data_IF_568317300060
#
_entry.id   IF_568317300060
#
_cell.length_a   1.000
_cell.length_b   1.000
_cell.length_c   1.000
_cell.angle_alpha   90.00
_cell.angle_beta   90.00
_cell.angle_gamma   90.00
#
_symmetry.space_group_name_H-M   'P 1'
#
loop_
_entity.id
_entity.type
_entity.pdbx_description
1 polymer ?
#
# COMPACT_ATOMS: atom_id res chain seq x y z
N UNK A 1 13.10 6.06 36.47
CA UNK A 1 12.04 7.78 35.89
C UNK A 1 12.95 7.40 34.61
N UNK A 2 12.52 7.24 33.15
CA UNK A 2 13.16 7.44 32.33
C UNK A 2 13.38 8.64 31.43
N UNK A 3 14.07 9.73 31.26
CA UNK A 3 14.13 11.31 30.57
C UNK A 3 13.24 10.75 29.81
N UNK A 4 12.14 11.36 29.23
CA UNK A 4 11.42 11.13 28.54
C UNK A 4 11.76 11.85 27.20
N UNK A 5 12.93 11.54 26.10
CA UNK A 5 12.60 11.72 24.63
C UNK A 5 11.35 12.29 24.69
N UNK A 6 10.97 13.13 24.17
CA UNK A 6 9.65 13.75 23.29
C UNK A 6 9.71 12.81 22.55
N UNK A 7 8.95 12.07 22.25
CA UNK A 7 8.50 11.60 20.32
C UNK A 7 8.67 12.95 19.42
N UNK A 8 9.70 12.68 18.21
CA UNK A 8 8.83 13.78 17.44
C UNK A 8 7.53 13.68 16.47
N UNK A 9 7.16 14.68 16.28
CA UNK A 9 6.08 14.95 15.71
C UNK A 9 5.75 15.45 14.32
N UNK A 10 5.01 15.54 13.69
CA UNK A 10 4.75 16.03 12.63
C UNK A 10 4.84 17.41 12.48
N UNK A 11 5.58 18.44 11.81
CA UNK A 11 5.98 19.71 11.27
C UNK A 11 4.46 20.40 11.66
N UNK A 12 3.81 19.61 10.26
CA UNK A 12 2.19 20.34 10.05
C UNK A 12 1.23 19.26 10.08
N UNK A 13 0.16 19.36 9.87
CA UNK A 13 -1.14 18.85 9.57
C UNK A 13 -1.23 18.23 8.34
N UNK A 14 -0.41 18.92 6.91
CA UNK A 14 -0.47 18.68 5.74
C UNK A 14 0.61 17.23 5.26
N UNK A 15 1.32 17.84 6.41
CA UNK A 15 2.72 16.87 6.40
C UNK A 15 1.76 15.47 6.86
N UNK A 16 1.48 15.66 8.15
CA UNK A 16 0.94 14.21 8.62
C UNK A 16 -0.23 13.64 7.54
N UNK A 17 -1.18 14.70 6.78
CA UNK A 17 -1.83 13.82 5.58
C UNK A 17 -1.32 13.09 4.59
N UNK A 18 -0.48 13.66 3.92
CA UNK A 18 0.40 13.76 2.70
C UNK A 18 1.41 12.54 3.27
N UNK A 19 2.13 12.36 4.41
CA UNK A 19 3.01 11.07 4.44
C UNK A 19 2.09 9.85 4.79
N UNK A 20 0.92 9.90 5.52
CA UNK A 20 0.19 8.61 5.99
C UNK A 20 -0.51 8.56 4.31
N UNK A 21 -0.88 9.04 3.64
CA UNK A 21 -1.80 8.82 2.15
C UNK A 21 -0.69 8.37 1.20
N UNK A 22 0.79 8.81 1.71
CA UNK A 22 1.58 8.39 0.44
C UNK A 22 2.17 6.58 1.50
N UNK A 23 1.66 6.17 2.64
CA UNK A 23 2.22 4.85 3.08
C UNK A 23 1.17 3.89 2.49
N UNK A 24 -0.64 4.67 1.82
CA UNK A 24 -1.31 4.12 1.58
C UNK A 24 -1.19 3.95 -0.02
N UNK A 25 -0.93 5.45 -1.02
CA UNK A 25 -0.87 5.44 -2.07
C UNK A 25 0.39 4.98 -2.51
N UNK A 26 0.43 3.40 -3.04
CA UNK A 26 1.83 2.51 -3.33
C UNK A 26 1.24 1.50 -4.92
N UNK A 27 2.12 0.66 -4.80
CA UNK A 27 1.17 -0.20 -5.97
C UNK A 27 0.14 -1.19 -5.99
N UNK A 28 -0.87 -1.12 -4.79
CA UNK A 28 -2.07 -1.36 -4.45
C UNK A 28 -2.68 -0.83 -5.51
N UNK A 29 -2.75 0.63 -5.54
CA UNK A 29 -3.50 1.72 -6.18
C UNK A 29 -3.05 1.57 -7.74
N UNK A 30 -2.19 1.74 -7.62
CA UNK A 30 -1.72 1.91 -9.34
C UNK A 30 -1.44 0.94 -10.35
N UNK A 31 -1.45 -0.92 -9.34
CA UNK A 31 -1.32 -1.67 -9.97
C UNK A 31 -2.20 -2.57 -9.85
N UNK A 32 -2.25 -2.85 -8.46
CA UNK A 32 -3.65 -4.03 -8.15
C UNK A 32 -4.86 -3.58 -8.23
N UNK A 33 -4.79 -2.50 -7.98
CA UNK A 33 -6.72 -1.90 -8.07
C UNK A 33 -7.14 -1.91 -9.64
N UNK A 34 -6.24 -1.49 -10.77
CA UNK A 34 -6.87 -1.66 -12.08
C UNK A 34 -6.66 -2.80 -12.75
N UNK A 35 -5.58 -3.74 -12.07
CA UNK A 35 -5.84 -5.01 -12.56
C UNK A 35 -6.76 -5.99 -12.11
N UNK A 36 -7.67 -5.51 -10.97
CA UNK A 36 -8.45 -6.39 -10.07
C UNK A 36 -9.70 -6.05 -11.08
N UNK A 37 -10.29 -4.75 -10.53
CA UNK A 37 -10.94 -4.09 -11.54
C UNK A 37 -11.05 -4.96 -12.95
N UNK A 38 -10.26 -4.86 -13.92
CA UNK A 38 -10.33 -5.79 -15.13
C UNK A 38 -10.66 -6.52 -15.01
N UNK A 39 -10.29 -7.60 -14.16
CA UNK A 39 -10.98 -9.02 -13.51
C UNK A 39 -12.17 -9.14 -12.98
N UNK A 40 -12.53 -8.20 -12.83
CA UNK A 40 -13.56 -8.39 -11.86
C UNK A 40 -14.76 -7.69 -12.41
N UNK A 41 -14.83 -6.98 -13.78
CA UNK A 41 -16.01 -6.83 -14.83
C UNK A 41 -16.28 -5.11 -14.31
N UNK A 42 -15.11 -4.50 -13.99
CA UNK A 42 -14.87 -3.25 -14.18
C UNK A 42 -15.89 -1.85 -13.19
N UNK A 43 -16.77 -1.48 -13.97
CA UNK A 43 -17.29 -0.31 -12.81
C UNK A 43 -18.19 -1.30 -11.83
N UNK A 44 -18.40 -2.22 -11.57
CA UNK A 44 -19.26 -2.81 -10.62
C UNK A 44 -18.44 -2.82 -9.45
N UNK A 45 -16.94 -3.72 -9.29
CA UNK A 45 -16.52 -3.82 -8.32
C UNK A 45 -15.71 -2.15 -8.14
N UNK A 46 -15.67 -1.60 -8.77
CA UNK A 46 -15.11 0.11 -8.39
C UNK A 46 -16.74 0.62 -7.31
N UNK A 47 -17.58 0.39 -7.52
CA UNK A 47 -18.60 0.69 -6.67
C UNK A 47 -18.87 -0.42 -5.73
N UNK A 48 -18.39 -1.58 -5.53
CA UNK A 48 -18.33 -2.41 -4.09
C UNK A 48 -16.85 -1.67 -3.75
N UNK A 49 -16.05 -1.68 -4.39
CA UNK A 49 -14.69 -1.13 -3.24
C UNK A 49 -14.54 0.17 -2.74
N UNK A 50 -15.24 0.95 -3.31
CA UNK A 50 -15.82 2.29 -2.78
C UNK A 50 -16.40 2.08 -1.83
N UNK A 51 -17.50 1.04 -1.48
CA UNK A 51 -18.73 1.17 -0.25
C UNK A 51 -17.71 0.31 0.76
N UNK A 52 -16.94 -0.71 0.24
CA UNK A 52 -16.05 -1.63 1.84
C UNK A 52 -15.04 -0.50 2.42
N UNK A 53 -14.40 0.65 1.39
CA UNK A 53 -13.46 1.36 1.90
C UNK A 53 -14.09 2.10 2.72
N UNK A 54 -15.20 2.43 2.52
CA UNK A 54 -15.99 3.38 3.71
C UNK A 54 -16.36 2.77 4.76
N UNK A 55 -17.04 1.08 4.58
CA UNK A 55 -17.70 0.66 5.68
C UNK A 55 -16.62 -0.16 6.47
N UNK A 56 -15.32 -0.64 6.14
CA UNK A 56 -14.26 -1.15 6.50
C UNK A 56 -13.10 -0.47 6.57
N UNK A 57 -12.92 0.32 5.31
CA UNK A 57 -11.23 0.89 5.67
C UNK A 57 -10.91 1.89 6.28
N UNK A 58 -12.12 3.03 6.11
CA UNK A 58 -11.92 4.09 7.62
C UNK A 58 -12.27 3.61 8.43
N UNK A 59 -12.88 2.41 9.22
CA UNK A 59 -12.93 2.37 10.41
C UNK A 59 -11.68 1.92 10.71
N UNK A 60 -11.23 0.59 10.48
CA UNK A 60 -10.04 -0.14 10.74
C UNK A 60 -8.69 1.02 10.64
N UNK A 61 -8.59 1.89 9.82
CA UNK A 61 -7.43 3.05 9.59
C UNK A 61 -8.01 3.84 10.70
N UNK A 62 -9.28 3.94 11.17
CA UNK A 62 -9.30 5.02 12.49
C UNK A 62 -8.63 4.19 13.86
N UNK A 63 -8.84 2.83 13.74
CA UNK A 63 -8.48 1.86 14.95
C UNK A 63 -7.36 2.13 15.01
N UNK A 64 -6.35 1.57 14.22
CA UNK A 64 -4.83 1.90 14.14
C UNK A 64 -3.82 3.10 14.47
N UNK A 65 -4.99 4.69 13.87
CA UNK A 65 -4.47 5.84 14.27
C UNK A 65 -4.65 5.93 15.35
N UNK A 66 -5.89 5.49 16.36
CA UNK A 66 -6.23 5.73 17.24
C UNK A 66 -5.20 4.98 18.76
N UNK A 67 -5.31 3.48 18.54
CA UNK A 67 -3.82 2.71 19.18
C UNK A 67 -2.51 3.54 19.00
N UNK A 68 -2.04 4.19 17.70
CA UNK A 68 -0.68 5.05 17.89
C UNK A 68 -0.57 6.15 18.77
N UNK A 69 -2.01 7.18 18.40
CA UNK A 69 -1.89 7.91 19.25
C UNK A 69 -2.27 7.74 20.77
N UNK A 70 -3.00 7.59 21.11
CA UNK A 70 -2.91 6.81 22.55
C UNK A 70 -2.05 6.48 23.31
N UNK A 71 -1.05 5.35 22.64
CA UNK A 71 -0.18 4.83 22.94
C UNK A 71 1.38 5.32 23.07
N UNK A 72 1.06 6.12 22.21
CA UNK A 72 2.54 7.17 21.63
C UNK A 72 3.73 6.59 21.50
N UNK A 73 3.62 5.59 20.85
CA UNK A 73 4.65 4.66 20.90
C UNK A 73 4.79 3.76 19.75
N UNK A 74 5.77 2.96 19.06
CA UNK A 74 5.56 1.90 18.04
C UNK A 74 4.59 0.48 18.19
N UNK A 75 3.74 -0.24 17.71
CA UNK A 75 3.01 -1.09 17.98
C UNK A 75 3.34 -2.22 19.24
N UNK A 76 4.55 -2.67 19.30
CA UNK A 76 4.32 -3.39 20.55
C UNK A 76 4.46 -2.76 22.67
N UNK A 77 4.75 -1.17 21.81
CA UNK A 77 4.72 -0.55 23.68
C UNK A 77 3.71 0.28 23.25
N UNK A 78 2.77 0.49 22.37
CA UNK A 78 1.42 1.17 22.19
C UNK A 78 0.32 0.27 23.16
N UNK A 79 0.35 -0.78 22.29
CA UNK A 79 -0.81 -1.94 22.86
C UNK A 79 -0.15 -2.71 24.11
N UNK A 80 1.12 -1.83 24.53
CA UNK A 80 1.51 -2.49 25.87
C UNK A 80 0.64 -1.38 26.93
N UNK A 81 1.06 -0.45 26.88
CA UNK A 81 0.11 0.79 27.36
C UNK A 81 -1.19 0.68 27.71
N UNK A 82 -2.20 0.55 26.63
CA UNK A 82 -3.56 0.39 26.69
C UNK A 82 -4.06 -0.86 27.36
N UNK A 83 -3.44 -1.87 26.92
CA UNK A 83 -3.87 -3.73 27.29
C UNK A 83 -4.30 -3.90 28.90
N UNK A 84 -5.38 -4.13 29.38
CA UNK A 84 -6.09 -4.74 30.80
C UNK A 84 -4.88 -5.32 31.05
N UNK A 85 -4.37 -5.36 32.60
CA UNK A 85 -3.91 -5.92 33.41
C UNK A 85 -3.80 -7.32 33.51
N UNK A 86 -2.20 -8.20 32.87
CA UNK A 86 -2.72 -9.50 32.59
C UNK A 86 -3.15 -10.31 31.36
N UNK A 87 -3.32 -9.26 30.49
CA UNK A 87 -3.58 -9.59 29.41
C UNK A 87 -2.26 -9.83 28.09
N UNK A 88 -2.09 -9.93 27.29
CA UNK A 88 -1.16 -10.14 26.09
C UNK A 88 -1.03 -9.70 24.43
N UNK A 89 -2.13 -8.36 24.86
CA UNK A 89 -2.32 -8.02 22.76
C UNK A 89 -0.88 -7.23 22.67
N UNK A 90 -0.42 -7.06 23.47
CA UNK A 90 1.23 -6.43 23.02
C UNK A 90 2.00 -6.96 21.59
N UNK A 91 1.47 -8.71 22.15
CA UNK A 91 2.18 -9.58 21.25
C UNK A 91 1.44 -9.40 19.43
N UNK A 92 0.11 -8.65 19.34
CA UNK A 92 -0.07 -8.75 18.10
C UNK A 92 0.90 -7.57 17.26
N UNK A 93 1.74 -6.30 18.35
CA UNK A 93 2.68 -5.39 17.90
C UNK A 93 4.13 -6.48 17.06
N UNK A 94 4.51 -7.33 17.58
CA UNK A 94 5.26 -8.30 17.45
C UNK A 94 4.93 -8.83 15.76
N UNK A 95 3.62 -9.40 15.73
CA UNK A 95 3.08 -9.86 14.58
C UNK A 95 3.18 -8.31 13.80
N UNK A 96 2.79 -7.10 13.62
CA UNK A 96 2.58 -6.45 13.23
C UNK A 96 4.30 -6.22 12.11
N UNK A 97 4.84 -6.21 13.34
CA UNK A 97 6.71 -5.71 12.87
C UNK A 97 7.13 -6.70 11.82
N UNK A 98 7.06 -7.93 12.26
CA UNK A 98 7.28 -9.17 11.78
C UNK A 98 6.61 -9.34 10.07
N UNK A 99 5.10 -8.55 10.33
CA UNK A 99 4.58 -8.25 8.97
C UNK A 99 4.91 -7.08 8.15
N UNK A 100 5.23 -5.78 8.45
CA UNK A 100 6.02 -5.22 7.67
C UNK A 100 7.26 -5.51 7.24
N UNK A 101 7.66 -6.42 8.28
CA UNK A 101 9.38 -6.39 7.59
C UNK A 101 9.13 -7.83 6.28
N UNK A 102 8.11 -8.53 5.88
CA UNK A 102 7.69 -9.51 5.41
C UNK A 102 7.37 -8.75 4.15
N UNK A 103 6.21 -7.46 4.25
CA UNK A 103 6.01 -6.89 2.87
C UNK A 103 6.96 -6.17 2.46
N UNK A 104 8.79 -5.67 3.30
CA UNK A 104 9.62 -5.33 2.60
C UNK A 104 10.36 -5.78 1.67
N UNK A 105 10.60 -7.52 2.54
CA UNK A 105 11.31 -8.13 1.12
C UNK A 105 10.85 -8.24 -0.20
N UNK A 106 9.46 -8.15 -0.75
CA UNK A 106 9.19 -8.60 -1.37
C UNK A 106 8.91 -7.35 -2.34
N UNK A 107 8.43 -6.43 -1.73
CA UNK A 107 7.78 -4.95 -2.11
C UNK A 107 8.89 -3.94 -2.54
N UNK A 108 9.99 -3.76 -2.42
CA UNK A 108 11.57 -3.16 -2.32
C UNK A 108 12.04 -3.77 -3.60
N UNK A 109 12.08 -5.01 -4.02
CA UNK A 109 12.12 -5.73 -5.21
C UNK A 109 10.95 -5.34 -6.13
N UNK A 110 9.65 -4.88 -6.18
CA UNK A 110 8.89 -5.12 -7.12
C UNK A 110 8.67 -3.21 -7.24
N UNK A 111 9.63 -2.72 -6.53
CA UNK A 111 9.58 -0.87 -6.36
C UNK A 111 10.80 -0.71 -7.32
N UNK A 112 12.16 -1.73 -6.77
CA UNK A 112 13.29 -1.81 -8.02
C UNK A 112 12.79 -1.85 -9.12
N UNK A 113 11.89 -2.86 -9.62
CA UNK A 113 11.16 -2.61 -11.09
C UNK A 113 10.73 -1.48 -11.92
N UNK A 114 10.08 -0.76 -10.81
CA UNK A 114 9.46 0.13 -11.11
C UNK A 114 10.68 1.44 -11.55
N UNK A 115 11.70 1.40 -10.52
CA UNK A 115 12.97 2.62 -11.16
C UNK A 115 13.22 1.70 -11.80
N UNK A 116 13.95 0.31 -12.34
CA UNK A 116 14.74 -0.07 -13.62
C UNK A 116 13.65 0.84 -14.72
N UNK A 117 12.39 0.35 -15.11
CA UNK A 117 11.47 0.85 -15.95
C UNK A 117 11.86 2.56 -16.25
N UNK A 118 11.53 3.04 -15.54
CA UNK A 118 11.58 4.30 -15.32
C UNK A 118 13.21 4.81 -16.04
N UNK A 119 14.64 4.14 -15.67
CA UNK A 119 15.35 4.20 -16.16
C UNK A 119 15.50 3.39 -17.87
N UNK A 120 14.85 2.61 -17.73
CA UNK A 120 14.81 1.88 -19.25
C UNK A 120 13.79 3.19 -20.46
N UNK A 121 13.08 3.48 -19.83
CA UNK A 121 12.28 4.36 -20.70
C UNK A 121 12.98 5.70 -20.90
N UNK A 122 13.59 6.32 -19.71
CA UNK A 122 14.54 7.74 -20.31
C UNK A 122 15.53 7.54 -20.82
N UNK A 123 15.96 6.29 -20.82
CA UNK A 123 17.63 5.80 -21.74
C UNK A 123 16.53 5.60 -23.13
N UNK A 124 15.46 5.03 -23.64
CA UNK A 124 14.99 4.66 -24.78
C UNK A 124 15.46 3.45 -24.96
N UNK A 125 15.54 2.42 -23.96
CA UNK A 125 15.71 1.14 -24.50
C UNK A 125 14.49 0.45 -24.86
N UNK A 126 13.25 0.74 -24.67
CA UNK A 126 11.86 0.59 -25.87
C UNK A 126 11.92 1.24 -27.13
N UNK A 127 12.93 2.01 -27.90
CA UNK A 127 12.60 3.09 -28.60
C UNK A 127 13.17 2.48 -29.84
N UNK A 128 12.15 1.69 -30.99
CA UNK A 128 12.53 1.44 -31.96
C UNK A 128 12.35 -0.49 -31.74
N UNK A 129 11.55 -0.60 -30.73
CA UNK A 129 11.21 -2.39 -30.39
C UNK A 129 9.33 -2.01 -31.02
N UNK A 130 9.49 -3.99 -31.51
CA UNK A 130 8.25 -4.03 -31.71
C UNK A 130 7.83 -4.16 -30.22
N UNK A 131 6.15 -4.00 -30.67
CA UNK A 131 5.38 -3.91 -29.42
C UNK A 131 5.31 -5.32 -28.28
N UNK A 132 5.37 -6.58 -29.03
CA UNK A 132 5.69 -7.82 -28.55
C UNK A 132 7.37 -8.28 -27.80
N UNK A 133 7.92 -7.33 -27.96
CA UNK A 133 9.52 -7.36 -27.69
C UNK A 133 9.28 -7.22 -26.39
N UNK A 134 7.96 -6.14 -25.75
CA UNK A 134 8.30 -5.87 -24.31
C UNK A 134 8.03 -6.69 -22.99
N UNK A 135 7.23 -8.14 -23.62
CA UNK A 135 7.54 -9.08 -22.65
C UNK A 135 8.80 -10.13 -22.42
N UNK A 136 9.37 -9.71 -24.00
CA UNK A 136 11.17 -10.57 -23.72
C UNK A 136 11.92 -9.15 -22.78
N UNK A 137 11.97 -8.08 -22.90
CA UNK A 137 12.12 -7.23 -21.95
C UNK A 137 12.11 -7.64 -20.74
N UNK A 138 10.95 -7.94 -20.41
CA UNK A 138 10.49 -8.06 -19.03
C UNK A 138 11.30 -9.47 -17.95
N UNK A 139 10.67 -10.74 -19.48
CA UNK A 139 11.69 -12.09 -18.98
C UNK A 139 13.20 -11.57 -19.28
N UNK A 140 13.89 -11.06 -19.60
CA UNK A 140 15.18 -10.76 -19.80
C UNK A 140 15.96 -10.50 -18.01
N UNK A 141 14.80 -9.09 -17.84
CA UNK A 141 14.97 -8.30 -16.46
C UNK A 141 15.10 -9.26 -15.40
N UNK A 142 14.03 -10.45 -15.13
CA UNK A 142 13.81 -11.21 -14.13
C UNK A 142 14.75 -12.28 -14.17
N UNK A 143 15.20 -12.74 -15.39
CA UNK A 143 16.60 -13.82 -15.26
C UNK A 143 17.65 -13.22 -15.36
N UNK A 144 17.92 -11.70 -14.85
CA UNK A 144 19.10 -11.21 -14.80
C UNK A 144 18.77 -11.00 -12.86
N UNK A 145 20.13 -12.01 -11.99
CA UNK A 145 20.12 -11.97 -11.00
C UNK A 145 20.60 -10.34 -10.77
N UNK A 146 21.51 -9.71 -11.12
CA UNK A 146 22.62 -8.86 -11.26
C UNK A 146 21.63 -7.08 -11.08
N UNK A 147 21.10 -7.17 -12.24
CA UNK A 147 19.90 -6.54 -12.30
C UNK A 147 18.87 -6.12 -11.28
N UNK A 148 18.36 -7.59 -10.85
CA UNK A 148 17.10 -7.87 -9.60
C UNK A 148 18.02 -7.12 -8.72
N UNK A 149 19.32 -7.71 -8.11
CA UNK A 149 19.35 -7.25 -6.68
C UNK A 149 20.12 -5.38 -6.80
N UNK A 150 20.56 -5.81 -7.97
CA UNK A 150 20.85 -4.21 -7.55
C UNK A 150 19.56 -3.01 -7.71
N UNK A 151 18.22 -2.79 -8.52
CA UNK A 151 17.19 -2.12 -8.21
C UNK A 151 16.67 -2.34 -7.01
N UNK A 152 16.88 -3.77 -6.33
CA UNK A 152 16.46 -3.82 -4.74
C UNK A 152 16.89 -3.19 -3.72
N UNK A 153 18.29 -3.23 -3.83
CA UNK A 153 19.39 -2.49 -3.45
C UNK A 153 19.39 -1.37 -3.53
N UNK A 154 19.08 -0.53 -4.61
CA UNK A 154 19.29 1.08 -4.51
C UNK A 154 18.30 1.22 -3.78
N UNK A 155 16.97 0.87 -4.08
CA UNK A 155 15.56 1.07 -2.96
C UNK A 155 15.98 0.96 -1.70
N UNK A 156 16.36 0.41 -1.70
CA UNK A 156 16.20 -0.51 0.01
C UNK A 156 17.19 0.62 0.68
N UNK A 157 18.43 0.83 0.46
CA UNK A 157 19.58 2.19 0.82
C UNK A 157 19.09 3.35 0.23
N UNK A 158 18.08 4.09 -0.73
CA UNK A 158 17.72 5.06 -0.63
C UNK A 158 16.68 5.46 0.57
N UNK A 159 16.00 4.64 0.46
CA UNK A 159 14.67 4.28 1.62
C UNK A 159 15.27 5.04 3.02
N UNK A 160 16.34 3.76 3.58
CA UNK A 160 16.81 3.84 5.14
C UNK A 160 17.63 5.44 4.67
N UNK A 161 18.34 5.96 3.62
CA UNK A 161 18.94 7.37 4.19
C UNK A 161 18.11 8.29 3.87
N UNK A 162 16.55 8.32 3.29
CA UNK A 162 16.02 9.06 3.37
C UNK A 162 15.22 9.73 5.21
N UNK A 163 14.89 7.87 6.01
CA UNK A 163 14.64 7.97 7.22
C UNK A 163 15.70 7.61 8.09
N UNK A 164 17.17 8.24 8.04
CA UNK A 164 18.28 8.37 8.94
C UNK A 164 17.87 9.68 9.14
N UNK A 165 17.46 10.47 8.46
CA UNK A 165 17.17 11.97 8.51
C UNK A 165 16.25 12.35 9.66
N UNK A 166 15.17 11.71 10.03
CA UNK A 166 14.52 11.63 10.99
C UNK A 166 13.35 11.94 10.43
N UNK A 167 12.23 11.98 11.21
CA UNK A 167 10.82 12.39 10.81
C UNK A 167 10.56 13.87 9.89
N UNK A 168 10.95 14.62 10.14
CA UNK A 168 10.60 16.16 9.82
C UNK A 168 11.72 16.25 8.85
N UNK A 169 12.63 15.99 8.87
CA UNK A 169 13.78 16.02 7.91
C UNK A 169 14.14 15.52 6.91
N UNK A 170 13.62 14.09 6.91
CA UNK A 170 13.70 12.98 6.20
C UNK A 170 12.03 12.48 5.47
N UNK A 171 11.27 12.10 6.31
CA UNK A 171 10.30 11.32 5.71
C UNK A 171 9.12 12.68 5.39
N UNK A 172 8.87 13.64 6.27
CA UNK A 172 7.83 14.21 5.99
C UNK A 172 8.46 15.54 4.64
N UNK A 173 9.30 15.69 5.27
CA UNK A 173 9.92 16.86 3.44
C UNK A 173 9.69 16.21 2.20
N UNK A 174 10.79 14.99 2.75
CA UNK A 174 10.84 14.04 0.99
C UNK A 174 9.72 13.63 1.11
N UNK A 175 8.96 13.13 1.76
CA UNK A 175 7.19 12.78 1.48
C UNK A 175 6.36 13.77 0.94
N UNK A 176 6.28 15.22 1.58
CA UNK A 176 5.60 15.78 0.86
C UNK A 176 5.57 16.86 -0.50
N UNK A 177 7.39 16.30 -0.78
CA UNK A 177 7.47 17.11 -2.53
C UNK A 177 7.29 15.95 -3.42
N UNK A 178 7.56 14.28 -2.67
CA UNK A 178 7.25 13.08 -3.59
C UNK A 178 5.48 12.99 -4.06
N UNK A 179 4.69 13.17 -3.24
CA UNK A 179 3.30 13.50 -3.05
C UNK A 179 2.78 14.23 -4.12
N UNK A 180 3.35 15.30 -3.70
CA UNK A 180 3.08 16.86 -4.74
C UNK A 180 3.28 16.17 -6.35
N UNK A 181 4.42 16.10 -6.67
CA UNK A 181 5.13 15.68 -7.66
C UNK A 181 4.09 14.65 -7.91
N UNK A 182 3.81 13.43 -7.47
CA UNK A 182 3.14 12.42 -7.95
C UNK A 182 1.12 12.54 -8.15
N UNK A 183 1.01 13.86 -7.60
CA UNK A 183 -0.23 14.14 -8.17
C UNK A 183 -0.34 15.12 -9.06
N UNK A 184 1.14 15.77 -9.44
CA UNK A 184 0.91 16.40 -10.90
C UNK A 184 1.13 15.68 -11.77
N UNK A 185 2.12 14.56 -11.92
CA UNK A 185 2.08 13.62 -12.49
C UNK A 185 1.23 12.58 -13.07
N UNK A 186 -0.11 12.22 -12.15
CA UNK A 186 -0.99 11.45 -12.83
C UNK A 186 -2.00 12.48 -12.70
N UNK A 187 -2.19 13.49 -12.92
CA UNK A 187 -2.92 14.95 -13.61
C UNK A 187 -2.29 14.86 -14.95
N UNK A 188 -1.54 14.83 -15.27
CA UNK A 188 -0.87 14.97 -16.14
C UNK A 188 -1.28 14.17 -17.28
N UNK A 189 -0.91 12.83 -16.93
CA UNK A 189 -1.12 11.25 -17.36
C UNK A 189 -2.48 11.09 -17.58
N UNK A 190 -3.62 11.20 -16.87
CA UNK A 190 -5.08 11.84 -16.87
C UNK A 190 -5.61 12.48 -17.97
N UNK A 191 -4.68 13.62 -18.35
CA UNK A 191 -5.38 14.70 -19.12
C UNK A 191 -5.14 14.13 -20.44
N UNK A 192 -3.79 13.19 -20.65
CA UNK A 192 -3.29 12.64 -21.70
C UNK A 192 -4.32 11.49 -22.32
N UNK A 193 -4.54 11.01 -20.98
CA UNK A 193 -5.42 9.57 -21.65
C UNK A 193 -6.84 10.62 -21.74
N UNK A 194 -7.19 11.17 -21.93
CA UNK A 194 -8.54 11.45 -22.20
C UNK A 194 -8.51 11.93 -24.00
N UNK A 195 -7.21 12.44 -24.61
CA UNK A 195 -6.95 12.41 -26.16
C UNK A 195 -6.86 11.08 -26.74
N UNK A 196 -6.67 9.76 -26.03
CA UNK A 196 -6.49 8.92 -26.76
C UNK A 196 -7.97 8.02 -27.51
N UNK A 197 -8.00 7.55 -28.72
CA UNK A 197 -8.91 6.87 -29.59
C UNK A 197 -9.98 5.80 -28.49
N UNK A 198 -9.37 5.44 -27.64
CA UNK A 198 -10.28 4.36 -26.42
C UNK A 198 -10.73 4.94 -25.03
N UNK A 199 -10.73 6.18 -25.36
CA UNK A 199 -11.44 6.77 -24.15
C UNK A 199 -12.56 6.65 -23.46
N UNK A 200 -13.80 6.76 -24.82
CA UNK A 200 -15.38 6.61 -24.17
C UNK A 200 -15.24 5.02 -23.96
N UNK A 201 -14.68 4.02 -24.57
CA UNK A 201 -15.25 2.63 -24.38
C UNK A 201 -14.35 2.54 -23.24
N UNK A 202 -13.18 2.62 -22.42
CA UNK A 202 -12.25 2.55 -21.36
C UNK A 202 -12.85 3.23 -20.34
N UNK A 203 -14.03 4.77 -20.11
CA UNK A 203 -14.04 4.99 -19.55
C UNK A 203 -15.79 4.46 -18.96
N UNK A 204 -16.45 3.54 -20.02
CA UNK A 204 -17.99 2.90 -20.16
C UNK A 204 -17.59 2.35 -19.02
N UNK A 205 -16.58 1.00 -19.82
CA UNK A 205 -15.83 -0.04 -18.43
C UNK A 205 -15.50 0.00 -17.09
N UNK A 206 -14.98 1.03 -16.96
CA UNK A 206 -14.55 1.45 -15.70
C UNK A 206 -15.15 2.36 -14.46
N UNK A 207 -15.78 3.12 -15.13
CA UNK A 207 -16.94 3.69 -14.64
C UNK A 207 -18.44 3.33 -14.64
N UNK A 208 -18.91 2.67 -15.42
CA UNK A 208 -20.23 2.42 -15.60
C UNK A 208 -20.53 1.13 -14.86
N UNK A 209 -21.49 0.84 -14.22
CA UNK A 209 -22.14 -0.24 -13.32
C UNK A 209 -22.68 -0.97 -14.74
N UNK A 210 -21.79 -2.48 -15.02
CA UNK A 210 -22.40 -3.51 -15.84
C UNK A 210 -23.05 -4.54 -15.05
N UNK A 211 -24.09 -4.64 -14.54
CA UNK A 211 -24.12 -5.49 -13.87
C UNK A 211 -24.32 -7.38 -14.14
N UNK A 212 -24.38 -7.56 -16.14
CA UNK A 212 -24.40 -8.67 -16.46
C UNK A 212 -22.89 -8.82 -16.40
N UNK A 213 -22.21 -8.73 -16.84
CA UNK A 213 -20.59 -8.55 -17.07
C UNK A 213 -20.61 -8.48 -15.35
N UNK A 214 -20.43 -8.12 -14.32
CA UNK A 214 -20.54 -8.86 -12.89
C UNK A 214 -20.64 -10.01 -12.58
N UNK A 215 -22.32 -10.21 -13.73
CA UNK A 215 -22.35 -11.55 -13.22
C UNK A 215 -22.01 -13.02 -13.68
N UNK A 216 -21.57 -12.58 -14.82
CA UNK A 216 -20.31 -13.64 -15.69
C UNK A 216 -19.33 -13.67 -15.33
N UNK A 217 -18.40 -12.53 -13.84
CA UNK A 217 -17.46 -13.07 -13.46
C UNK A 217 -17.89 -13.63 -12.04
N UNK A 218 -18.99 -14.01 -11.57
CA UNK A 218 -19.64 -14.54 -10.63
C UNK A 218 -19.85 -13.12 -9.14
N UNK A 219 -20.63 -12.65 -8.78
CA UNK A 219 -21.18 -11.70 -7.88
C UNK A 219 -20.37 -11.92 -6.71
N UNK A 220 -20.46 -13.12 -6.44
CA UNK A 220 -19.73 -13.41 -5.30
C UNK A 220 -18.10 -13.09 -5.17
N UNK A 221 -17.82 -13.63 -5.89
CA UNK A 221 -16.17 -13.45 -6.41
C UNK A 221 -15.95 -11.69 -6.69
N UNK A 222 -16.62 -10.97 -7.20
CA UNK A 222 -16.45 -9.56 -7.56
C UNK A 222 -16.84 -8.80 -6.23
N UNK A 223 -17.26 -9.20 -5.21
CA UNK A 223 -17.69 -8.76 -3.72
C UNK A 223 -16.55 -8.70 -3.18
N UNK A 224 -16.01 -10.33 -2.94
CA UNK A 224 -15.02 -10.40 -2.26
C UNK A 224 -13.77 -9.70 -2.63
N UNK A 225 -13.50 -9.42 -3.84
CA UNK A 225 -11.93 -8.82 -4.61
C UNK A 225 -12.25 -7.34 -4.24
N UNK A 226 -13.48 -6.43 -4.29
CA UNK A 226 -13.75 -5.25 -3.84
C UNK A 226 -13.32 -4.99 -2.24
N UNK A 227 -13.59 -6.41 -1.17
CA UNK A 227 -13.27 -6.24 0.06
C UNK A 227 -11.74 -6.43 0.75
N UNK A 228 -11.26 -7.62 -0.54
CA UNK A 228 -9.92 -7.62 -0.24
C UNK A 228 -8.88 -6.36 -0.49
N UNK A 229 -9.31 -5.72 -1.30
CA UNK A 229 -9.02 -4.48 -2.49
C UNK A 229 -8.65 -3.40 -1.33
N UNK A 230 -9.78 -3.13 -0.39
CA UNK A 230 -10.50 -1.87 0.37
C UNK A 230 -9.51 -2.23 1.85
N UNK A 231 -9.09 -3.27 2.16
CA UNK A 231 -7.94 -3.98 2.97
C UNK A 231 -6.11 -3.23 2.60
N UNK A 232 -6.11 -3.69 1.54
CA UNK A 232 -4.97 -3.60 0.96
C UNK A 232 -4.29 -2.36 0.19
N UNK A 233 -5.57 -1.69 -0.60
CA UNK A 233 -5.27 -0.46 -0.68
C UNK A 233 -4.55 0.65 0.31
N UNK A 234 -5.15 -0.14 1.70
CA UNK A 234 -4.47 1.05 3.20
C UNK A 234 -3.47 0.68 3.68
N UNK A 235 -2.99 -0.55 3.52
CA UNK A 235 -1.99 -1.91 4.25
C UNK A 235 -2.05 -1.47 5.78
N UNK A 236 -3.83 -2.11 5.84
CA UNK A 236 -4.28 -2.29 7.33
C UNK A 236 -4.09 -3.50 7.68
N UNK A 237 -3.63 -3.72 9.34
CA UNK A 237 -3.54 -4.86 10.48
C UNK A 237 -2.25 -5.34 10.53
N UNK A 238 -1.12 -4.48 9.55
CA UNK A 238 0.25 -4.39 10.35
C UNK A 238 0.76 -2.87 10.77
N UNK A 239 -0.05 -2.16 11.50
CA UNK A 239 0.74 -1.30 12.13
C UNK A 239 1.07 0.01 10.97
N UNK A 240 1.34 -0.32 10.10
CA UNK A 240 1.82 0.88 9.11
C UNK A 240 1.08 1.79 9.06
N UNK A 241 -0.02 2.41 9.76
CA UNK A 241 -0.60 3.96 9.84
C UNK A 241 -0.75 3.96 11.55
N UNK A 242 -0.50 2.85 11.77
CA UNK A 242 -0.61 3.62 13.59
C UNK A 242 0.93 4.42 14.44
N UNK A 243 1.89 3.95 13.34
CA UNK A 243 3.17 4.35 13.48
C UNK A 243 2.78 6.13 13.06
N UNK A 244 2.32 6.49 12.61
CA UNK A 244 2.01 7.80 12.13
C UNK A 244 0.81 8.79 13.36
N UNK A 245 0.20 7.59 13.52
CA UNK A 245 -0.89 7.65 15.12
C UNK A 245 -0.24 8.62 16.13
N UNK A 246 1.03 7.76 16.32
CA UNK A 246 1.90 8.05 17.28
C UNK A 246 3.00 9.37 17.56
N UNK A 247 2.88 9.73 16.28
CA UNK A 247 3.46 11.28 15.74
C UNK A 247 2.19 12.20 15.51
N UNK A 248 0.88 12.30 15.84
CA UNK A 248 0.17 13.15 15.87
C UNK A 248 0.09 13.72 17.19
N UNK A 249 -1.08 14.70 17.01
CA UNK A 249 -1.38 15.66 18.22
C UNK A 249 -2.58 15.46 18.06
N UNK A 250 -3.08 15.94 19.13
CA UNK A 250 -4.72 15.63 19.80
C UNK A 250 -5.65 17.26 19.59
N UNK A 251 -4.89 17.88 18.24
CA UNK A 251 -6.09 19.17 17.87
C UNK A 251 -6.53 18.68 16.85
N UNK A 252 -6.84 17.49 16.07
CA UNK A 252 -7.93 16.96 15.25
C UNK A 252 -7.98 15.46 15.69
N UNK A 253 -9.58 15.75 15.61
CA UNK A 253 -10.33 14.27 15.37
C UNK A 253 -9.86 13.00 14.13
N UNK A 254 -9.41 12.08 15.26
CA UNK A 254 -9.10 10.71 14.17
C UNK A 254 -9.78 10.25 12.93
N UNK A 255 -10.99 10.50 12.94
CA UNK A 255 -11.92 10.14 11.83
C UNK A 255 -11.88 11.05 10.79
N UNK A 256 -12.16 12.11 10.97
CA UNK A 256 -11.93 13.30 10.04
C UNK A 256 -10.24 13.29 9.28
N UNK A 257 -9.36 13.19 9.84
CA UNK A 257 -8.37 12.41 9.38
C UNK A 257 -7.94 11.09 8.28
N UNK A 258 -8.74 10.34 9.10
CA UNK A 258 -8.78 8.78 8.33
C UNK A 258 -9.49 9.20 7.12
N UNK A 259 -10.67 9.98 6.69
CA UNK A 259 -11.45 9.91 6.09
C UNK A 259 -10.38 10.91 4.69
N UNK A 260 -9.73 11.93 5.13
CA UNK A 260 -8.96 12.73 4.12
C UNK A 260 -7.63 11.44 3.47
N UNK A 261 -7.35 10.85 4.33
CA UNK A 261 -6.45 9.59 4.02
C UNK A 261 -7.06 9.00 2.92
N UNK A 262 -8.01 8.40 3.19
CA UNK A 262 -9.00 7.72 2.39
C UNK A 262 -9.48 8.06 1.02
N UNK A 263 -9.73 9.50 0.96
CA UNK A 263 -10.15 10.00 -0.40
C UNK A 263 -8.68 10.42 -1.42
N UNK A 264 -7.55 10.82 -0.53
CA UNK A 264 -6.46 10.92 -1.28
C UNK A 264 -6.03 9.55 -1.91
N UNK A 265 -6.05 8.33 -1.49
CA UNK A 265 -5.67 7.41 -1.55
C UNK A 265 -6.75 6.96 -2.81
N UNK A 266 -8.16 7.10 -2.43
CA UNK A 266 -8.74 6.28 -3.33
C UNK A 266 -9.04 7.59 -5.02
N UNK A 267 -8.45 8.43 -4.80
CA UNK A 267 -8.09 9.79 -5.78
C UNK A 267 -7.37 9.39 -6.63
N UNK A 268 -5.63 8.81 -6.31
CA UNK A 268 -4.72 8.13 -6.83
C UNK A 268 -5.55 6.66 -7.32
N UNK A 269 -6.14 6.11 -6.77
CA UNK A 269 -6.44 4.64 -7.45
C UNK A 269 -7.46 4.77 -8.72
N UNK A 270 -8.17 5.89 -8.37
CA UNK A 270 -9.76 6.23 -10.02
C UNK A 270 -8.76 7.23 -10.51
N UNK A 271 -7.84 7.82 -10.47
CA UNK A 271 -6.55 8.22 -11.78
C UNK A 271 -6.70 7.11 -12.22
N UNK A 272 -5.33 6.41 -11.50
CA UNK A 272 -4.56 4.80 -12.28
C UNK A 272 -5.61 4.31 -13.32
N UNK A 273 -6.85 3.64 -12.68
CA UNK A 273 -7.76 3.51 -13.88
C UNK A 273 -8.01 4.11 -15.03
N UNK A 274 -8.40 5.74 -14.84
CA UNK A 274 -8.60 7.04 -15.88
C UNK A 274 -6.86 6.60 -16.68
N UNK A 275 -6.05 6.48 -16.76
CA UNK A 275 -5.08 6.32 -17.44
C UNK A 275 -4.89 4.72 -17.75
N UNK A 276 -5.54 3.84 -17.17
CA UNK A 276 -5.05 2.46 -17.80
C UNK A 276 -5.93 1.68 -18.73
N UNK A 277 -7.53 1.84 -18.39
CA UNK A 277 -8.46 1.75 -19.15
C UNK A 277 -8.93 2.03 -20.85
N UNK A 278 -8.28 3.65 -20.70
CA UNK A 278 -8.50 4.25 -22.01
C UNK A 278 -7.19 3.69 -22.98
N UNK A 279 -6.08 3.43 -22.15
CA UNK A 279 -5.21 2.86 -22.95
C UNK A 279 -4.98 1.55 -23.76
N UNK A 280 -6.06 0.40 -22.49
CA UNK A 280 -5.70 -0.56 -23.12
C UNK A 280 -6.75 -1.04 -24.64
N UNK A 281 -8.17 -0.18 -24.26
CA UNK A 281 -8.82 -0.11 -24.96
C UNK A 281 -8.65 0.48 -26.55
N UNK A 282 -7.68 1.68 -26.23
CA UNK A 282 -7.41 2.33 -27.38
C UNK A 282 -6.20 1.50 -28.32
N UNK A 283 -5.61 0.48 -27.63
CA UNK A 283 -4.42 -0.52 -28.50
C UNK A 283 -5.01 -2.29 -28.74
N UNK A 284 -6.17 -1.70 -28.28
CA UNK A 284 -6.81 -3.22 -28.44
C UNK A 284 -6.34 -4.51 -27.33
N UNK A 285 -6.07 -3.81 -26.32
CA UNK A 285 -5.81 -4.82 -25.29
C UNK A 285 -6.44 -5.57 -24.09
N UNK A 286 -6.60 -6.57 -23.78
CA UNK A 286 -7.27 -7.23 -22.24
C UNK A 286 -7.28 -6.25 -20.78
N UNK A 287 -7.79 -5.88 -20.56
CA UNK A 287 -7.72 -4.43 -19.02
C UNK A 287 -7.85 -6.04 -18.20
N UNK A 288 -7.66 -7.46 -18.39
CA UNK A 288 -7.53 -8.81 -17.14
C UNK A 288 -6.65 -9.32 -17.42
N UNK A 289 -5.48 -8.54 -17.88
CA UNK A 289 -3.75 -8.84 -18.19
C UNK A 289 -3.27 -9.54 -16.69
N UNK A 290 -3.16 -9.16 -15.73
CA UNK A 290 -3.25 -9.05 -14.49
C UNK A 290 -1.64 -8.15 -14.24
N UNK A 291 -0.71 -9.52 -13.39
CA UNK A 291 0.67 -8.40 -13.36
C UNK A 291 1.49 -8.09 -14.39
N UNK A 292 1.50 -8.53 -15.57
CA UNK A 292 1.72 -8.55 -16.99
C UNK A 292 1.29 -6.78 -17.65
N UNK A 293 0.00 -6.64 -17.43
CA UNK A 293 -0.53 -5.23 -17.70
C UNK A 293 0.73 -3.98 -17.61
N UNK A 294 1.19 -4.22 -16.14
CA UNK A 294 1.91 -3.47 -15.98
C UNK A 294 3.75 -2.89 -16.75
N UNK A 295 4.34 -4.28 -16.65
CA UNK A 295 5.16 -4.45 -17.23
C UNK A 295 5.44 -5.08 -18.62
N UNK A 296 4.82 -5.53 -18.96
CA UNK A 296 4.82 -5.94 -20.37
C UNK A 296 3.27 -5.29 -21.40
N UNK A 297 1.83 -5.38 -20.74
CA UNK A 297 0.77 -4.44 -21.35
C UNK A 297 1.37 -3.31 -22.27
N UNK A 298 1.58 -2.33 -20.76
CA UNK A 298 2.01 -0.85 -20.71
C UNK A 298 3.03 -0.34 -21.70
N UNK A 299 3.81 -1.19 -21.56
CA UNK A 299 5.41 -0.68 -21.99
C UNK A 299 4.79 -0.80 -23.88
N UNK A 300 4.22 -1.71 -24.05
CA UNK A 300 3.42 -2.24 -25.37
C UNK A 300 2.76 -0.92 -25.99
N UNK A 301 1.74 -0.63 -25.54
CA UNK A 301 0.84 0.35 -25.22
C UNK A 301 2.11 1.78 -25.84
N UNK A 302 2.92 2.08 -24.80
CA UNK A 302 3.94 3.35 -25.15
C UNK A 302 5.02 3.15 -26.12
N UNK A 303 5.44 1.82 -26.73
CA UNK A 303 6.11 1.55 -28.09
C UNK A 303 5.57 2.14 -29.24
N UNK A 304 3.84 1.80 -28.99
CA UNK A 304 3.31 1.88 -30.07
C UNK A 304 2.29 3.82 -30.25
N UNK A 305 3.22 4.73 -29.55
CA UNK A 305 2.55 5.82 -28.79
C UNK A 305 3.25 6.71 -29.41
N UNK A 306 2.41 8.09 -29.97
CA UNK A 306 3.76 8.80 -30.59
C UNK A 306 4.03 9.61 -28.90
N UNK A 307 5.55 9.82 -29.00
CA UNK A 307 6.23 10.55 -27.68
C UNK A 307 5.84 9.45 -26.74
N UNK A 308 5.64 7.97 -27.18
CA UNK A 308 5.81 6.69 -25.95
C UNK A 308 7.13 6.99 -25.27
N UNK A 309 8.22 6.95 -25.04
CA UNK A 309 9.18 7.11 -24.77
C UNK A 309 9.30 8.38 -23.08
N UNK A 310 8.77 9.36 -23.64
CA UNK A 310 8.16 10.85 -22.87
C UNK A 310 7.24 9.98 -21.63
N UNK A 311 6.41 9.68 -22.15
CA UNK A 311 4.74 9.17 -21.46
C UNK A 311 5.07 8.03 -20.81
N UNK A 312 6.01 7.21 -21.13
CA UNK A 312 6.45 5.72 -20.35
C UNK A 312 7.59 6.19 -19.34
N UNK A 313 8.19 7.28 -19.74
CA UNK A 313 8.97 7.72 -18.58
C UNK A 313 8.05 8.27 -17.35
N UNK A 314 7.65 9.34 -18.13
CA UNK A 314 6.80 9.96 -16.76
C UNK A 314 5.49 8.63 -15.95
N UNK A 315 5.05 7.90 -16.45
CA UNK A 315 4.14 6.97 -16.11
C UNK A 315 5.47 5.85 -15.08
N UNK A 316 6.60 5.81 -15.10
CA UNK A 316 7.60 4.50 -14.54
C UNK A 316 7.59 5.76 -13.45
N UNK A 317 8.29 7.14 -13.51
CA UNK A 317 8.39 7.95 -12.49
C UNK A 317 7.46 7.88 -11.45
N UNK A 318 5.95 8.35 -11.72
CA UNK A 318 5.22 7.90 -10.93
C UNK A 318 4.95 7.02 -10.59
N UNK A 319 4.65 5.99 -10.71
CA UNK A 319 5.17 4.39 -10.28
C UNK A 319 6.08 4.20 -9.06
N UNK A 320 7.08 5.00 -9.71
CA UNK A 320 8.60 4.93 -8.43
C UNK A 320 8.11 5.55 -7.26
N UNK A 321 7.62 6.73 -7.72
CA UNK A 321 7.47 7.90 -6.29
C UNK A 321 5.99 7.85 -5.50
N UNK A 322 5.00 6.69 -6.54
CA UNK A 322 4.38 6.01 -5.84
C UNK A 322 4.89 4.42 -4.73
N UNK A 323 5.45 3.95 -5.50
CA UNK A 323 6.03 2.66 -4.87
C UNK A 323 7.41 3.25 -3.58
N UNK A 324 7.89 3.99 -3.91
CA UNK A 324 9.03 4.50 -2.97
C UNK A 324 8.31 5.58 -1.69
N UNK A 325 7.44 6.55 -1.66
CA UNK A 325 6.77 6.82 -0.69
C UNK A 325 6.40 5.60 0.56
N UNK A 326 5.50 4.19 0.01
CA UNK A 326 5.46 3.72 0.84
C UNK A 326 6.39 2.65 1.63
N UNK A 327 7.28 2.80 0.68
CA UNK A 327 8.72 1.79 1.34
C UNK A 327 9.29 2.92 2.09
N UNK A 328 9.37 4.00 1.70
CA UNK A 328 10.07 4.85 3.38
C UNK A 328 8.62 5.32 4.73
N UNK A 329 7.69 5.07 4.53
CA UNK A 329 6.75 4.90 5.27
C UNK A 329 6.88 3.85 6.44
N UNK A 330 6.99 2.24 5.61
CA UNK A 330 7.13 1.74 6.50
C UNK A 330 8.24 1.34 7.18
N UNK A 331 9.15 1.28 6.38
CA UNK A 331 10.69 1.44 6.69
C UNK A 331 11.19 2.79 7.99
N UNK A 332 10.14 3.63 8.12
CA UNK A 332 9.73 4.21 9.52
C UNK A 332 9.12 3.70 10.61
N UNK A 333 8.39 2.53 10.47
CA UNK A 333 7.34 2.07 11.32
C UNK A 333 8.66 0.75 11.54
N UNK A 334 8.90 0.03 11.14
CA UNK A 334 10.01 -0.71 11.32
C UNK A 334 11.36 -0.02 12.16
N UNK A 335 11.88 1.09 12.36
CA UNK A 335 13.13 1.75 12.53
C UNK A 335 12.42 1.98 13.87
N UNK A 336 11.08 2.76 14.37
CA UNK A 336 10.66 3.28 15.24
C UNK A 336 10.39 1.80 16.02
N UNK A 337 10.37 1.23 15.60
CA UNK A 337 9.81 -0.31 16.32
C UNK A 337 11.04 -1.10 17.06
N UNK A 338 12.21 -0.61 16.33
CA UNK A 338 13.44 -1.11 16.84
C UNK A 338 14.09 -0.15 17.73
N UNK A 339 13.96 0.90 17.62
CA UNK A 339 14.50 2.04 18.42
C UNK A 339 13.47 1.93 19.87
N UNK A 340 12.16 1.48 19.49
CA UNK A 340 11.16 1.74 21.19
C UNK A 340 11.43 0.32 21.92
N UNK A 341 12.25 -0.88 21.31
CA UNK A 341 11.87 -1.84 21.92
C UNK A 341 13.24 -2.36 22.16
N UNK A 342 13.92 -1.84 21.05
CA UNK A 342 15.69 -2.08 21.55
C UNK A 342 16.57 -1.65 22.54
N UNK A 343 16.23 0.03 22.25
CA UNK A 343 16.68 0.90 22.66
C UNK A 343 17.49 1.69 21.77
N UNK A 344 18.00 1.37 20.91
CA UNK A 344 18.70 1.54 19.67
C UNK A 344 18.56 2.75 19.28
N UNK A 345 19.85 4.08 18.57
CA UNK A 345 19.80 4.81 18.03
C UNK A 345 19.32 5.06 16.92
N UNK A 346 19.14 6.16 16.00
CA UNK A 346 18.25 5.71 14.70
C UNK A 346 19.38 5.76 13.69
N UNK A 347 20.43 5.84 13.98
CA UNK A 347 21.77 5.44 12.97
C UNK A 347 21.48 3.96 12.89
N UNK A 348 22.33 3.40 14.16
CA UNK A 348 22.22 1.98 14.40
C UNK A 348 21.33 1.32 13.47
N UNK A 349 19.79 1.81 14.25
CA UNK A 349 18.53 0.85 13.72
C UNK A 349 18.58 0.78 11.78
N UNK A 350 18.65 2.09 11.46
CA UNK A 350 18.97 2.43 9.90
C UNK A 350 19.63 1.35 9.05
N UNK A 351 21.38 1.41 9.72
CA UNK A 351 22.10 0.59 9.25
C UNK A 351 21.94 -0.66 9.23
N UNK A 352 21.75 -1.54 10.60
CA UNK A 352 21.10 -3.10 10.59
C UNK A 352 20.09 -2.59 9.69
N UNK A 353 19.04 -2.52 9.97
CA UNK A 353 17.86 -2.17 9.11
C UNK A 353 17.93 -2.72 7.43
N UNK A 354 18.96 -1.37 6.98
CA UNK A 354 19.23 -1.68 5.61
C UNK A 354 20.00 -3.17 5.41
N UNK A 355 20.74 -3.54 6.10
CA UNK A 355 22.07 -4.48 6.01
C UNK A 355 20.53 -5.87 6.15
N UNK A 356 19.84 -6.27 7.02
CA UNK A 356 19.02 -6.84 7.32
C UNK A 356 17.51 -7.40 6.39
N UNK A 357 17.18 -6.19 5.44
CA UNK A 357 16.03 -6.18 4.68
C UNK A 357 17.00 -6.37 3.03
N UNK A 358 18.15 -5.80 3.14
CA UNK A 358 18.80 -6.35 1.47
C UNK A 358 19.01 -8.01 1.77
N UNK A 359 19.45 -8.79 2.49
CA UNK A 359 19.64 -10.23 2.93
C UNK A 359 18.07 -10.99 3.02
N UNK A 360 17.35 -10.09 3.61
CA UNK A 360 16.15 -10.93 3.50
C UNK A 360 15.37 -10.96 2.62
N UNK A 361 15.66 -9.66 1.60
CA UNK A 361 15.12 -9.50 -0.05
C UNK A 361 15.64 -10.45 -0.75
N UNK A 362 16.67 -10.86 -0.63
CA UNK A 362 17.32 -11.67 -1.50
C UNK A 362 16.66 -13.10 -2.41
N UNK A 363 16.01 -13.49 -1.31
CA UNK A 363 15.01 -14.75 -1.67
C UNK A 363 14.33 -14.66 -2.75
N UNK A 364 13.29 -13.19 -2.65
CA UNK A 364 12.65 -13.02 -3.52
C UNK A 364 13.40 -11.89 -4.63
N UNK A 365 14.29 -11.37 -5.00
CA UNK A 365 14.89 -10.82 -5.95
C UNK A 365 15.21 -12.41 -6.55
N UNK A 366 15.95 -13.05 -5.78
CA UNK A 366 16.65 -14.29 -6.90
C UNK A 366 15.56 -15.32 -7.25
N UNK A 367 14.53 -15.17 -6.66
CA UNK A 367 13.25 -16.50 -7.08
C UNK A 367 12.84 -16.32 -8.20
N UNK A 368 12.92 -15.58 -9.37
CA UNK A 368 13.14 -15.48 -10.49
C UNK A 368 13.98 -16.13 -11.95
N UNK A 369 15.02 -16.36 -10.57
CA UNK A 369 16.25 -16.41 -11.80
C UNK A 369 17.36 -17.76 -11.02
N UNK A 370 18.64 -17.81 -10.31
CA UNK A 370 19.11 -18.52 -9.42
C UNK A 370 18.96 -19.14 -8.41
N UNK A 371 17.20 -18.84 -7.83
CA UNK A 371 16.94 -19.74 -6.70
C UNK A 371 15.59 -19.76 -6.96
N UNK A 372 15.13 -19.81 -8.66
CA UNK A 372 13.85 -20.20 -9.34
C UNK A 372 13.36 -21.68 -8.91
N UNK A 373 14.15 -22.79 -7.92
CA UNK A 373 13.67 -24.11 -7.80
C UNK A 373 12.78 -23.96 -6.34
N UNK A 374 12.92 -22.74 -5.68
CA UNK A 374 12.34 -22.75 -4.28
C UNK A 374 10.77 -22.34 -4.86
N UNK A 375 10.23 -23.01 -4.77
CA UNK A 375 8.41 -22.70 -5.23
C UNK A 375 7.68 -23.31 -3.84
N UNK A 376 7.41 -22.26 -2.85
CA UNK A 376 6.96 -22.40 -1.79
C UNK A 376 4.99 -22.72 -1.87
N UNK A 377 4.70 -22.78 -2.62
CA UNK A 377 3.29 -22.82 -3.11
C UNK A 377 2.74 -23.89 -4.35
N UNK A 378 4.12 -24.63 -4.47
CA UNK A 378 3.89 -25.64 -5.59
C UNK A 378 3.78 -25.05 -7.12
N UNK A 379 4.22 -26.04 -8.01
CA UNK A 379 4.86 -25.86 -9.13
C UNK A 379 4.40 -24.54 -10.21
N UNK A 380 5.53 -23.50 -10.29
CA UNK A 380 5.35 -22.04 -11.18
C UNK A 380 5.32 -21.31 -9.80
N UNK A 381 4.88 -21.59 -8.32
CA UNK A 381 4.92 -19.96 -7.85
C UNK A 381 6.77 -20.23 -7.59
N UNK A 382 6.37 -18.44 -6.85
CA UNK A 382 7.68 -17.76 -6.42
C UNK A 382 7.62 -17.54 -4.90
N UNK A 383 9.18 -17.06 -4.59
CA UNK A 383 9.01 -16.55 -3.42
C UNK A 383 8.37 -15.62 -2.95
N UNK A 384 8.06 -14.63 -3.83
CA UNK A 384 7.68 -13.36 -4.13
C UNK A 384 5.64 -13.54 -3.70
N UNK A 385 5.06 -14.33 -4.65
CA UNK A 385 3.67 -15.21 -4.42
C UNK A 385 3.76 -15.56 -2.79
N UNK A 386 4.62 -16.44 -2.03
CA UNK A 386 4.21 -16.69 -1.02
C UNK A 386 4.26 -15.84 -0.30
N UNK A 387 5.18 -14.60 0.01
CA UNK A 387 5.63 -13.64 0.88
C UNK A 387 4.11 -12.59 0.77
N UNK A 388 3.72 -12.50 -0.32
CA UNK A 388 2.31 -11.38 -1.03
C UNK A 388 1.44 -12.37 -0.52
N UNK A 389 1.29 -13.60 -0.53
CA UNK A 389 0.08 -14.37 -0.09
C UNK A 389 0.16 -14.46 1.76
N UNK A 390 1.11 -14.28 2.86
CA UNK A 390 1.10 -14.47 3.77
C UNK A 390 0.80 -12.72 4.49
N UNK A 391 1.11 -12.05 3.71
CA UNK A 391 1.05 -10.46 4.29
C UNK A 391 -0.22 -9.92 3.74
N UNK A 392 -0.58 -10.26 2.11
CA UNK A 392 -2.39 -9.70 1.80
C UNK A 392 -3.21 -10.48 2.72
N UNK A 393 -3.21 -12.03 2.27
CA UNK A 393 -4.30 -12.68 2.53
C UNK A 393 -4.57 -13.24 4.48
N UNK A 394 -3.26 -13.29 4.97
CA UNK A 394 -3.27 -13.69 6.44
C UNK A 394 -2.92 -12.41 7.58
N UNK A 395 -2.32 -11.60 7.24
CA UNK A 395 -1.83 -10.49 8.29
C UNK A 395 -2.59 -9.54 8.12
N UNK A 396 -2.68 -9.22 6.83
CA UNK A 396 -3.40 -7.60 6.77
C UNK A 396 -4.93 -8.05 7.51
N UNK A 397 -5.78 -8.87 6.81
CA UNK A 397 -7.19 -8.95 7.18
C UNK A 397 -7.19 -9.68 8.76
N UNK A 398 -6.19 -11.11 9.21
CA UNK A 398 -6.27 -10.87 10.69
C UNK A 398 -5.72 -10.35 11.36
N UNK A 399 -4.49 -9.13 11.06
CA UNK A 399 -4.44 -8.01 11.98
C UNK A 399 -5.05 -7.18 11.94
N UNK A 400 -5.87 -6.46 11.31
CA UNK A 400 -7.12 -5.79 11.13
C UNK A 400 -8.13 -6.33 12.18
N UNK A 401 -8.77 -7.83 12.20
CA UNK A 401 -9.69 -8.29 12.81
C UNK A 401 -9.26 -8.21 14.74
N UNK A 402 -7.51 -7.98 14.70
CA UNK A 402 -6.79 -7.81 15.88
C UNK A 402 -7.33 -6.70 16.42
N UNK A 403 -6.90 -5.60 15.90
CA UNK A 403 -6.89 -4.39 15.99
C UNK A 403 -9.16 -3.83 16.29
N UNK A 404 -9.72 -4.80 15.92
CA UNK A 404 -11.00 -4.22 15.58
C UNK A 404 -11.40 -4.99 17.31
N UNK A 405 -10.92 -6.20 17.52
CA UNK A 405 -11.20 -6.92 18.92
C UNK A 405 -10.41 -5.96 19.97
N UNK A 406 -9.42 -5.56 20.14
CA UNK A 406 -8.42 -4.93 20.87
C UNK A 406 -9.57 -4.06 21.03
N UNK A 407 -9.46 -2.81 19.88
CA UNK A 407 -10.44 -1.25 20.04
C UNK A 407 -12.05 -1.44 21.11
N UNK A 408 -12.80 -2.79 20.48
CA UNK A 408 -13.96 -3.04 21.08
C UNK A 408 -14.59 -3.72 22.25
N UNK A 409 -13.84 -5.06 22.14
CA UNK A 409 -14.01 -5.53 23.38
C UNK A 409 -13.42 -5.32 25.04
N UNK A 410 -14.50 -5.60 25.90
CA UNK A 410 -13.54 -5.29 27.05
C UNK A 410 -12.48 -5.95 27.45
N UNK A 411 -12.14 -6.97 27.09
CA UNK A 411 -11.05 -7.94 27.22
C UNK A 411 -10.21 -7.12 26.79
N UNK A 412 -10.06 -5.93 25.20
CA UNK A 412 -8.96 -4.79 25.14
C UNK A 412 -9.04 -3.58 25.31
N UNK A 413 -9.02 -2.24 24.83
CA UNK A 413 -8.64 -1.00 24.84
C UNK A 413 -10.23 -0.46 25.36
N UNK A 414 -11.51 -1.34 24.48
CA UNK A 414 -12.95 -1.05 25.28
C UNK A 414 -13.42 0.15 23.85
N UNK A 415 -14.35 0.16 23.76
CA UNK A 415 -14.95 0.75 22.25
C UNK A 415 -15.08 2.49 23.05
N UNK A 416 -15.32 2.42 24.57
CA UNK A 416 -15.38 3.77 24.81
C UNK A 416 -14.27 4.60 25.37
N UNK A 417 -13.61 4.10 25.38
CA UNK A 417 -11.83 4.83 25.59
C UNK A 417 -11.40 4.63 24.00
N UNK A 418 -11.64 3.65 22.89
CA UNK A 418 -11.73 4.07 21.49
C UNK A 418 -11.84 5.17 21.08
N UNK A 419 -13.61 5.62 20.91
CA UNK A 419 -14.33 6.63 21.14
C UNK A 419 -14.06 7.68 21.35
N UNK A 420 -13.76 7.94 22.71
CA UNK A 420 -13.00 9.07 23.18
C UNK A 420 -11.60 9.72 22.68
N UNK A 421 -10.78 8.75 22.47
CA UNK A 421 -9.83 8.99 21.93
C UNK A 421 -10.17 9.62 20.39
N UNK A 422 -10.88 9.00 19.72
CA UNK A 422 -11.15 9.54 17.92
C UNK A 422 -11.66 10.47 18.10
N UNK A 423 -12.95 10.83 19.29
CA UNK A 423 -13.22 12.27 19.22
C UNK A 423 -12.24 13.42 19.92
N UNK A 424 -11.20 12.99 20.42
CA UNK A 424 -10.60 14.30 21.09
C UNK A 424 -9.91 15.38 19.59
N UNK A 425 -10.20 16.01 19.87
CA UNK A 425 -9.80 17.73 19.24
C UNK A 425 -11.38 18.31 17.82
N UNK A 426 -10.58 18.57 17.28
CA UNK A 426 -11.67 19.61 16.64
C UNK A 426 -11.85 18.54 14.80
N UNK A 427 -12.90 18.48 14.58
CA UNK A 427 -13.49 18.19 13.07
C UNK A 427 -14.65 16.75 13.19
N UNK A 428 -14.68 15.88 12.57
CA UNK A 428 -15.60 15.14 12.22
C UNK A 428 -16.01 13.89 13.31
N UNK A 429 -16.85 13.61 14.02
CA UNK A 429 -16.74 13.12 15.26
C UNK A 429 -17.42 11.51 15.00
N UNK A 430 -16.73 10.88 15.73
CA UNK A 430 -17.42 9.46 15.59
C UNK A 430 -19.00 9.28 15.81
N UNK A 431 -19.84 9.36 15.59
CA UNK A 431 -21.26 9.00 16.14
C UNK A 431 -21.19 7.33 17.30
N UNK A 432 -22.08 7.06 18.19
CA UNK A 432 -21.86 6.29 19.19
C UNK A 432 -22.37 5.17 18.49
N UNK A 433 -23.37 5.40 17.79
CA UNK A 433 -24.12 4.22 17.36
C UNK A 433 -23.44 3.28 16.35
N UNK A 434 -22.85 3.26 15.93
CA UNK A 434 -21.57 2.66 15.70
C UNK A 434 -21.14 1.83 15.69
N UNK A 435 -21.14 1.45 17.41
CA UNK A 435 -20.76 0.52 18.88
C UNK A 435 -21.06 -0.65 17.96
N UNK A 436 -22.55 -1.14 17.63
CA UNK A 436 -23.33 -2.31 17.12
C UNK A 436 -22.66 -2.65 15.89
N UNK A 437 -22.64 -1.56 15.15
CA UNK A 437 -21.97 -1.84 13.74
C UNK A 437 -20.36 -2.42 13.69
N UNK A 438 -19.65 -2.08 14.77
CA UNK A 438 -18.03 -2.31 15.14
C UNK A 438 -18.06 -3.90 15.60
N UNK A 439 -19.00 -4.08 17.01
CA UNK A 439 -19.05 -5.07 17.49
C UNK A 439 -19.74 -6.39 16.98
N UNK A 440 -20.40 -6.29 15.97
CA UNK A 440 -21.39 -7.36 15.70
C UNK A 440 -20.98 -7.53 13.84
N UNK A 441 -21.35 -6.40 13.06
CA UNK A 441 -21.42 -6.24 11.48
C UNK A 441 -19.50 -6.23 11.30
N UNK A 442 -18.52 -5.49 11.32
CA UNK A 442 -17.55 -5.47 11.14
C UNK A 442 -16.48 -7.00 11.04
N UNK A 443 -16.71 -7.29 12.28
CA UNK A 443 -15.65 -8.95 12.24
C UNK A 443 -16.26 -9.52 11.53
N UNK A 444 -17.69 -9.71 11.00
CA UNK A 444 -18.06 -10.78 10.26
C UNK A 444 -17.71 -10.65 9.23
N UNK A 445 -17.70 -9.45 8.34
CA UNK A 445 -17.29 -8.91 6.76
C UNK A 445 -15.42 -9.48 7.16
N UNK A 446 -14.81 -9.00 8.16
CA UNK A 446 -13.50 -9.16 8.16
C UNK A 446 -13.52 -10.67 7.82
N UNK A 447 -13.91 -11.40 8.65
CA UNK A 447 -13.66 -13.23 9.04
C UNK A 447 -14.16 -13.34 7.88
N UNK A 448 -14.96 -13.07 6.66
CA UNK A 448 -15.29 -13.47 5.18
C UNK A 448 -13.97 -13.29 4.46
N UNK A 449 -13.43 -12.18 4.70
CA UNK A 449 -12.21 -11.91 3.36
C UNK A 449 -11.44 -13.25 4.35
N UNK A 450 -11.25 -13.21 5.35
CA UNK A 450 -9.82 -13.78 6.20
C UNK A 450 -10.59 -15.49 5.53
N UNK A 451 -11.42 -15.81 5.83
CA UNK A 451 -11.70 -17.45 5.44
C UNK A 451 -11.55 -17.59 3.92
N UNK A 452 -12.25 -16.60 2.84
CA UNK A 452 -12.25 -16.73 1.68
C UNK A 452 -10.47 -16.60 1.21
N UNK A 453 -9.54 -16.04 1.72
CA UNK A 453 -7.80 -16.06 1.02
C UNK A 453 -7.26 -17.06 1.97
N UNK A 454 -7.57 -18.29 2.48
CA UNK A 454 -7.49 -18.96 3.13
C UNK A 454 -7.89 -20.06 2.10
#
# INVERSE_FOLDING_TARGET
MDSGKQREGFASRLGFILVSAGCAVGIGNVWRFPTVTGQNGGGVFVLFYLLFLVLMGVPVLTMELAVGRAGHNSAVKAYKALEPKGTKWHLHGWVCMIGCALLMMYYTTVAGWMLDYFFKFLTGRFTGLAPDASAQVFSDALANPGEQVLWMVVITVLGFHVCQKGLQGGLERIGKWMMGALLVLILVLVAHSFVLPGVKEGLVFYLLPDWQRACEQGLGNVITAAMNQSFFTLSLGIAAMEIFGSYMDRRFTLTGEAVRICVLDTFVAICAGLIIFPACFSFGISPDAGPSLIFITLPSVFINMIGGRIWGTLFFLFMTFASFSTVIAVFENLIASCMDNFGWDRRKTCLIGCVALILLGLPCALGYNAWSFIQPMGAGSTVLDFEDFLVSNLLLPGGSLIYLLFCVTRWGWNFDNYLAECNTGSGFKMPCWLKNYFRFALPVLILVILVQGL
#
